data_IF_284028369823
#
_entry.id   IF_284028369823
#
_cell.length_a   1.000
_cell.length_b   1.000
_cell.length_c   1.000
_cell.angle_alpha   90.00
_cell.angle_beta   90.00
_cell.angle_gamma   90.00
#
_symmetry.space_group_name_H-M   'P 1'
#
loop_
_entity.id
_entity.type
_entity.pdbx_description
1 polymer ?
#
# COMPACT_ATOMS: atom_id res chain seq x y z
N UNK A 1 -3.88 -9.33 -22.71
CA UNK A 1 -4.19 -10.34 -22.70
C UNK A 1 -3.60 -10.87 -24.13
N UNK A 2 -3.48 -10.31 -25.34
CA UNK A 2 -3.14 -10.91 -26.92
C UNK A 2 -1.70 -11.21 -26.77
N UNK A 3 -0.87 -10.71 -26.02
CA UNK A 3 0.48 -11.18 -26.20
C UNK A 3 0.77 -12.49 -25.29
N UNK A 4 -0.18 -12.52 -24.46
CA UNK A 4 -0.27 -14.12 -23.67
C UNK A 4 -0.87 -14.92 -24.49
N UNK A 5 -1.57 -14.77 -25.18
CA UNK A 5 -2.60 -15.81 -25.24
C UNK A 5 -1.70 -16.19 -26.98
N UNK A 6 -0.47 -15.63 -27.56
CA UNK A 6 0.30 -16.11 -28.70
C UNK A 6 0.46 -17.15 -28.22
N UNK A 7 0.43 -18.27 -29.66
CA UNK A 7 1.42 -19.57 -29.33
C UNK A 7 2.71 -19.95 -28.84
N UNK A 8 3.14 -18.56 -29.37
CA UNK A 8 5.16 -18.04 -29.13
C UNK A 8 5.06 -16.78 -28.06
N UNK A 9 4.34 -16.95 -27.47
CA UNK A 9 4.30 -15.96 -26.08
C UNK A 9 5.83 -16.52 -25.06
N UNK A 10 5.80 -15.26 -25.02
CA UNK A 10 7.35 -15.54 -23.97
C UNK A 10 6.87 -15.27 -22.34
N UNK A 11 5.81 -15.24 -22.23
CA UNK A 11 4.61 -14.82 -20.85
C UNK A 11 4.09 -16.20 -20.29
N UNK A 12 4.47 -16.94 -19.36
CA UNK A 12 3.64 -17.61 -18.70
C UNK A 12 2.21 -17.34 -18.03
N UNK A 13 2.39 -15.83 -17.45
CA UNK A 13 1.50 -15.30 -16.71
C UNK A 13 1.76 -13.32 -16.80
N UNK A 14 0.95 -12.82 -16.48
CA UNK A 14 0.26 -11.57 -16.75
C UNK A 14 -0.10 -11.19 -15.42
N UNK A 15 0.25 -9.89 -14.63
CA UNK A 15 -0.44 -9.39 -13.27
C UNK A 15 -0.73 -8.52 -13.72
N UNK A 16 -2.30 -8.27 -13.60
CA UNK A 16 -3.19 -7.40 -13.69
C UNK A 16 -3.79 -6.62 -12.33
N UNK A 17 -4.52 -5.51 -12.58
CA UNK A 17 -6.08 -5.20 -11.43
C UNK A 17 -6.68 -5.71 -12.02
N UNK A 18 -7.38 -6.81 -11.19
CA UNK A 18 -8.90 -7.27 -11.21
C UNK A 18 -10.53 -6.19 -11.32
N UNK A 19 -9.70 -5.47 -10.58
CA UNK A 19 -11.22 -4.44 -10.59
C UNK A 19 -11.09 -3.86 -12.61
N UNK A 20 -10.12 -4.15 -12.94
CA UNK A 20 -10.15 -3.79 -14.50
C UNK A 20 -10.32 -4.68 -15.69
N UNK A 21 -10.20 -5.78 -15.17
CA UNK A 21 -10.46 -7.42 -15.84
C UNK A 21 -12.01 -7.57 -15.36
N UNK A 22 -12.30 -7.10 -14.73
CA UNK A 22 -13.72 -7.16 -14.17
C UNK A 22 -14.67 -6.48 -14.94
N UNK A 23 -14.54 -4.92 -15.29
CA UNK A 23 -15.07 -3.80 -15.97
C UNK A 23 -15.24 -4.36 -17.69
N UNK A 24 -14.09 -4.75 -18.02
CA UNK A 24 -14.31 -5.21 -19.36
C UNK A 24 -14.82 -6.42 -19.88
N UNK A 25 -15.17 -7.72 -18.84
CA UNK A 25 -16.17 -8.30 -18.74
C UNK A 25 -15.27 -9.53 -18.67
N UNK A 26 -13.74 -9.42 -18.67
CA UNK A 26 -12.87 -10.52 -18.71
C UNK A 26 -12.09 -11.00 -17.44
N UNK A 27 -12.93 -10.99 -16.16
CA UNK A 27 -12.89 -11.50 -14.95
C UNK A 27 -13.03 -12.97 -15.09
N UNK A 28 -13.59 -13.97 -15.90
CA UNK A 28 -13.42 -15.16 -15.68
C UNK A 28 -12.02 -15.69 -16.42
N UNK A 29 -10.88 -14.63 -16.59
CA UNK A 29 -9.60 -14.47 -17.40
C UNK A 29 -8.65 -14.75 -15.99
N UNK A 30 -9.08 -14.46 -14.63
CA UNK A 30 -8.41 -13.94 -13.62
C UNK A 30 -8.66 -15.62 -12.81
N UNK A 31 -7.25 -16.03 -12.77
CA UNK A 31 -6.94 -17.79 -12.08
C UNK A 31 -6.52 -17.19 -10.79
N UNK A 32 -6.23 -16.23 -9.99
CA UNK A 32 -5.83 -16.25 -8.80
C UNK A 32 -5.75 -14.79 -8.27
N UNK A 33 -6.42 -14.67 -7.43
CA UNK A 33 -6.22 -13.21 -7.01
C UNK A 33 -4.76 -13.32 -5.72
N UNK A 34 -3.92 -12.60 -5.84
CA UNK A 34 -2.78 -11.98 -5.52
C UNK A 34 -2.74 -11.21 -3.70
N UNK A 35 -3.00 -12.03 -2.80
CA UNK A 35 -3.01 -11.32 -1.73
C UNK A 35 -1.65 -11.65 -0.41
N UNK A 36 -1.94 -10.19 0.43
CA UNK A 36 -1.23 -11.56 1.54
C UNK A 36 -1.49 -12.55 1.89
N UNK A 37 -0.12 -13.52 2.80
CA UNK A 37 1.31 -13.19 2.45
C UNK A 37 2.10 -12.58 1.24
N UNK A 38 1.48 -13.64 0.01
CA UNK A 38 2.05 -14.32 -1.02
C UNK A 38 2.32 -12.68 -1.94
N UNK A 39 1.46 -11.78 -2.18
CA UNK A 39 1.69 -10.13 -2.22
C UNK A 39 1.14 -8.74 -1.33
N UNK A 40 1.92 -8.20 -0.78
CA UNK A 40 1.46 -6.72 -0.08
C UNK A 40 1.16 -6.05 -0.97
N UNK A 41 0.16 -4.90 -0.87
CA UNK A 41 -0.40 -3.79 -1.57
C UNK A 41 0.87 -2.75 -1.38
N UNK A 42 0.45 -1.97 -2.60
CA UNK A 42 1.13 -0.54 -2.11
C UNK A 42 -0.20 0.29 -1.31
N UNK A 43 0.60 1.21 -0.58
CA UNK A 43 0.11 2.19 0.08
C UNK A 43 -1.52 2.47 -0.34
N UNK A 44 -2.61 2.37 0.24
CA UNK A 44 -3.42 2.88 0.15
C UNK A 44 -4.45 2.27 -1.47
N UNK A 45 -3.48 0.92 -1.50
CA UNK A 45 -3.88 0.36 -2.74
C UNK A 45 -5.94 0.53 -2.98
N UNK A 46 -6.11 0.32 -4.44
CA UNK A 46 -7.68 0.54 -4.73
C UNK A 46 -8.31 1.34 -4.02
N UNK A 47 -7.80 2.67 -3.11
CA UNK A 47 -8.95 3.34 -2.35
C UNK A 47 -9.44 4.48 -3.28
N UNK A 48 -10.34 4.77 -3.81
CA UNK A 48 -10.77 6.16 -4.49
C UNK A 48 -10.36 7.38 -3.31
N UNK A 49 -9.78 8.50 -3.85
CA UNK A 49 -9.96 10.05 -3.49
C UNK A 49 -10.58 10.96 -4.57
N UNK A 50 -11.02 11.33 -3.65
CA UNK A 50 -11.53 13.10 -4.14
C UNK A 50 -10.50 14.27 -4.01
N UNK A 51 -10.46 14.90 -4.77
CA UNK A 51 -9.82 16.26 -4.59
C UNK A 51 -10.62 17.47 -4.39
N UNK A 52 -10.49 18.41 -3.41
CA UNK A 52 -11.31 19.31 -3.78
C UNK A 52 -10.76 20.53 -3.34
N UNK A 53 -11.49 21.72 -3.72
CA UNK A 53 -10.43 22.74 -3.18
C UNK A 53 -10.34 23.10 -1.50
N UNK A 54 -9.58 23.61 -0.98
CA UNK A 54 -9.58 23.73 0.29
C UNK A 54 -10.28 24.60 0.98
N UNK A 55 -10.64 25.73 0.10
CA UNK A 55 -11.72 26.61 1.45
C UNK A 55 -12.75 26.48 0.42
N UNK A 56 -13.56 25.30 -0.21
CA UNK A 56 -15.31 24.89 -0.34
C UNK A 56 -15.69 24.40 0.67
N UNK A 57 -16.21 24.55 2.02
CA UNK A 57 -16.86 24.03 2.44
C UNK A 57 -18.20 23.34 2.26
N UNK A 58 -18.50 23.43 0.80
CA UNK A 58 -19.82 22.99 1.04
C UNK A 58 -19.71 21.60 -0.07
N UNK A 59 -18.96 21.56 -0.36
CA UNK A 59 -18.43 21.05 -1.32
C UNK A 59 -17.61 19.66 -0.49
N UNK A 60 -17.03 20.02 0.54
CA UNK A 60 -16.41 19.34 1.52
C UNK A 60 -17.14 18.48 2.32
N UNK A 61 -18.46 19.26 2.47
CA UNK A 61 -19.29 18.50 3.29
C UNK A 61 -20.36 17.47 2.39
N UNK A 62 -20.78 17.90 1.07
CA UNK A 62 -21.08 16.59 0.10
C UNK A 62 -19.96 15.35 0.33
N UNK A 63 -18.86 15.24 0.51
CA UNK A 63 -17.90 14.84 -0.06
C UNK A 63 -17.61 13.89 1.20
N UNK A 64 -18.03 14.33 2.46
CA UNK A 64 -17.59 13.59 3.77
C UNK A 64 -19.17 12.75 3.53
N UNK A 65 -20.16 12.54 3.34
CA UNK A 65 -21.11 11.56 3.12
C UNK A 65 -21.05 10.40 2.14
N UNK A 66 -19.91 10.75 1.16
CA UNK A 66 -19.56 9.36 0.76
C UNK A 66 -18.18 8.97 1.56
N UNK A 67 -17.55 9.08 2.30
CA UNK A 67 -16.48 8.93 3.05
C UNK A 67 -16.79 7.45 3.44
N UNK A 68 -16.15 6.23 3.40
CA UNK A 68 -15.91 5.09 3.45
C UNK A 68 -15.25 5.40 5.05
N UNK A 69 -15.63 5.25 6.26
CA UNK A 69 -14.49 5.63 7.44
C UNK A 69 -13.55 4.54 7.83
N UNK A 70 -13.89 3.22 7.47
CA UNK A 70 -12.72 2.01 7.60
C UNK A 70 -11.71 2.37 6.71
N UNK A 71 -11.87 2.37 5.65
CA UNK A 71 -11.00 2.57 3.93
C UNK A 71 -10.40 3.96 4.96
N UNK A 72 -10.72 5.04 5.12
CA UNK A 72 -10.26 6.36 5.80
C UNK A 72 -9.36 5.71 6.80
N UNK A 73 -9.56 5.39 7.75
CA UNK A 73 -8.38 5.30 8.89
C UNK A 73 -7.48 4.31 8.40
N UNK A 74 -7.76 3.15 7.63
CA UNK A 74 -6.50 2.15 7.49
C UNK A 74 -5.70 2.79 6.13
N UNK A 75 -6.34 3.81 4.96
CA UNK A 75 -5.61 4.47 4.31
C UNK A 75 -4.37 5.43 4.96
N UNK A 76 -4.92 6.39 6.53
CA UNK A 76 -4.01 6.62 7.53
C UNK A 76 -2.81 6.60 8.08
N UNK A 77 -3.36 5.23 8.59
CA UNK A 77 -2.41 4.47 9.08
C UNK A 77 -1.25 3.81 7.79
N UNK A 78 -1.96 3.21 6.85
CA UNK A 78 -0.96 2.94 5.99
C UNK A 78 0.27 3.97 5.04
N UNK A 79 -0.68 5.22 5.07
CA UNK A 79 0.47 7.00 4.88
C UNK A 79 1.44 6.93 5.74
N UNK A 80 0.91 6.68 7.27
CA UNK A 80 1.60 6.66 8.31
C UNK A 80 3.08 5.88 8.23
N UNK A 81 2.96 4.65 8.85
CA UNK A 81 4.02 3.83 7.51
C UNK A 81 4.85 4.14 6.55
N UNK A 82 4.18 4.70 5.57
CA UNK A 82 5.10 5.03 4.47
C UNK A 82 6.07 6.58 4.79
N UNK A 83 5.16 7.36 5.41
CA UNK A 83 5.72 8.37 5.81
C UNK A 83 7.22 8.72 6.71
N UNK A 84 7.29 7.72 7.98
CA UNK A 84 7.99 6.92 8.70
C UNK A 84 9.01 6.63 8.13
N UNK A 85 8.98 5.74 6.74
CA UNK A 85 9.82 4.98 5.94
C UNK A 85 10.68 5.83 4.58
N UNK A 86 10.53 7.12 4.83
CA UNK A 86 10.82 8.29 4.20
C UNK A 86 10.89 7.72 2.96
N UNK A 87 9.46 6.60 2.05
CA UNK A 87 9.69 6.32 1.12
C UNK A 87 8.64 6.96 -0.03
N UNK A 88 9.10 7.23 -1.09
CA UNK A 88 8.35 8.08 -2.32
C UNK A 88 8.26 6.64 -2.87
N UNK A 89 7.53 6.69 -3.97
CA UNK A 89 7.08 5.57 -5.01
C UNK A 89 7.83 4.77 -5.35
N UNK A 90 8.75 4.91 -4.38
CA UNK A 90 10.27 3.90 -5.07
C UNK A 90 11.04 2.84 -4.02
N UNK A 91 10.33 2.95 -3.02
CA UNK A 91 10.43 2.09 -1.59
C UNK A 91 9.47 1.21 -1.94
N UNK A 92 10.28 -0.17 -2.10
CA UNK A 92 9.67 -1.96 -1.85
C UNK A 92 8.95 -1.91 -0.55
N UNK A 93 7.93 -1.08 -0.31
CA UNK A 93 7.15 -1.37 0.95
C UNK A 93 5.62 -2.07 0.27
N UNK A 94 5.15 -3.03 0.76
CA UNK A 94 4.58 -3.84 0.64
C UNK A 94 3.50 -3.78 2.37
N UNK A 95 2.04 -3.83 1.99
CA UNK A 95 1.32 -3.53 3.01
C UNK A 95 -0.14 -4.31 3.17
N UNK A 96 -0.18 -4.62 4.44
CA UNK A 96 -2.02 -5.15 4.29
C UNK A 96 -2.35 -4.74 5.35
N UNK A 97 -3.44 -3.86 5.36
CA UNK A 97 -4.52 -3.55 6.80
C UNK A 97 -5.83 -4.08 6.90
N UNK A 98 -6.53 -4.76 8.08
CA UNK A 98 -7.60 -4.99 8.16
C UNK A 98 -8.03 -4.21 9.19
N UNK A 99 -9.32 -4.11 9.30
CA UNK A 99 -10.39 -2.89 10.19
C UNK A 99 -11.32 -3.71 10.72
N UNK A 100 -11.32 -3.99 12.07
CA UNK A 100 -12.56 -5.08 12.75
C UNK A 100 -13.59 -3.89 13.39
N UNK A 101 -14.79 -4.31 13.49
CA UNK A 101 -16.01 -3.03 14.14
C UNK A 101 -15.92 -3.54 15.38
N UNK A 102 -15.30 -2.69 16.20
CA UNK A 102 -16.22 -2.93 17.79
C UNK A 102 -17.28 -2.94 18.07
N UNK A 103 -17.92 -2.19 17.66
CA UNK A 103 -19.46 -0.91 18.32
C UNK A 103 -19.99 -0.97 17.13
N UNK A 104 -21.40 -1.23 16.82
CA UNK A 104 -22.25 -0.93 15.54
C UNK A 104 -22.39 0.39 15.85
N UNK A 105 -22.32 1.26 14.41
CA UNK A 105 -23.00 2.56 14.74
C UNK A 105 -22.04 3.68 15.34
N UNK A 106 -20.73 3.38 16.03
CA UNK A 106 -19.37 3.96 16.14
C UNK A 106 -17.93 3.81 15.09
N UNK A 107 -17.79 4.83 14.75
CA UNK A 107 -16.46 4.69 13.93
C UNK A 107 -15.20 4.23 14.55
N UNK A 108 -14.99 3.74 15.08
CA UNK A 108 -14.28 2.75 16.14
C UNK A 108 -13.95 1.43 15.80
N UNK A 109 -12.74 0.67 15.39
CA UNK A 109 -12.24 -0.60 15.77
C UNK A 109 -10.85 -0.73 15.75
N UNK A 110 -10.46 -2.37 16.36
CA UNK A 110 -9.04 -2.88 16.04
C UNK A 110 -8.95 -2.92 14.37
N UNK A 111 -7.60 -2.20 14.23
CA UNK A 111 -6.99 -2.19 13.16
C UNK A 111 -5.64 -2.88 13.24
N UNK A 112 -5.79 -3.98 12.51
CA UNK A 112 -4.67 -4.79 12.06
C UNK A 112 -4.07 -4.53 11.12
N UNK A 113 -2.40 -3.93 10.64
CA UNK A 113 -1.28 -3.45 9.91
C UNK A 113 -0.02 -4.08 10.05
N UNK A 114 -0.07 -5.03 8.42
CA UNK A 114 0.99 -5.70 8.28
C UNK A 114 1.74 -5.09 6.97
N UNK A 115 3.20 -4.31 7.43
CA UNK A 115 3.48 -4.61 6.31
C UNK A 115 5.54 -4.83 6.28
N UNK A 116 5.85 -5.07 5.31
CA UNK A 116 6.79 -5.79 4.73
C UNK A 116 7.97 -4.88 3.51
N UNK A 117 9.64 -4.74 3.95
CA UNK A 117 10.45 -4.19 3.10
C UNK A 117 10.87 -5.26 2.61
N UNK A 118 11.29 -5.52 1.34
CA UNK A 118 12.01 -6.60 0.40
C UNK A 118 13.18 -5.64 -0.56
N UNK A 119 14.36 -5.92 -0.65
CA UNK A 119 15.74 -6.16 -1.53
C UNK A 119 15.06 -6.03 -2.97
N UNK A 120 15.44 -5.41 -4.00
CA UNK A 120 15.37 -5.28 -5.03
C UNK A 120 15.32 -6.58 -5.91
N UNK A 121 16.73 -8.05 -5.34
CA UNK A 121 16.50 -8.76 -5.79
C UNK A 121 15.96 -10.33 -5.09
N UNK A 122 15.01 -9.40 -4.44
CA UNK A 122 13.93 -10.21 -3.55
C UNK A 122 14.63 -11.37 -2.43
N UNK A 123 15.78 -11.27 -2.14
CA UNK A 123 16.41 -12.24 -0.99
C UNK A 123 15.99 -11.56 0.38
N UNK A 124 16.66 -10.43 0.64
CA UNK A 124 16.34 -9.81 1.99
C UNK A 124 14.91 -9.43 2.25
N UNK A 125 14.09 -9.78 3.10
CA UNK A 125 12.93 -9.18 3.88
C UNK A 125 12.56 -9.54 4.99
N UNK A 126 11.78 -8.09 5.48
CA UNK A 126 11.60 -8.07 7.00
C UNK A 126 10.18 -7.76 6.56
N UNK A 127 9.31 -8.19 7.23
CA UNK A 127 7.38 -8.60 7.62
C UNK A 127 7.43 -7.94 9.31
N UNK A 128 6.31 -6.93 9.48
CA UNK A 128 6.14 -6.96 10.84
C UNK A 128 4.63 -7.22 10.84
N UNK A 129 3.99 -7.10 11.96
CA UNK A 129 2.53 -6.68 12.08
C UNK A 129 2.32 -5.51 13.48
N UNK A 130 1.45 -5.00 13.43
CA UNK A 130 0.80 -4.21 14.71
C UNK A 130 -0.31 -4.15 14.52
N UNK A 131 -0.91 -4.53 16.09
CA UNK A 131 -2.64 -4.41 16.31
C UNK A 131 -3.32 -3.36 17.22
N UNK A 132 -4.47 -2.67 16.99
CA UNK A 132 -4.02 -1.39 18.15
C UNK A 132 -5.90 -0.91 17.82
N UNK A 133 -6.55 -0.75 18.86
CA UNK A 133 -7.80 -0.40 18.96
C UNK A 133 -7.40 1.37 17.98
N UNK A 134 -8.20 1.75 17.20
CA UNK A 134 -8.44 3.14 16.48
C UNK A 134 -9.80 4.00 16.17
N UNK A 135 -10.11 5.11 16.75
CA UNK A 135 -11.32 5.59 16.96
C UNK A 135 -11.04 7.35 15.54
N UNK A 136 -9.63 7.76 15.50
CA UNK A 136 -8.79 8.90 14.58
C UNK A 136 -8.23 8.71 14.10
N UNK A 137 -7.67 9.54 12.84
CA UNK A 137 -6.58 9.76 12.03
C UNK A 137 -5.50 9.77 12.94
N UNK A 138 -5.50 10.58 14.11
CA UNK A 138 -3.96 10.52 14.71
C UNK A 138 -3.66 9.07 15.40
N UNK A 139 -4.47 8.09 15.87
CA UNK A 139 -4.23 7.01 16.03
C UNK A 139 -4.11 6.00 15.13
N UNK A 140 -4.54 6.22 14.30
CA UNK A 140 -4.36 5.36 12.85
C UNK A 140 -2.64 5.53 12.46
N UNK A 141 -2.19 6.70 11.96
CA UNK A 141 -1.12 7.08 11.98
C UNK A 141 -0.18 6.87 12.66
N UNK A 142 -0.08 7.33 14.12
CA UNK A 142 0.36 6.30 14.92
C UNK A 142 0.58 5.05 14.91
N UNK A 143 -0.25 4.28 14.25
CA UNK A 143 -0.20 2.90 14.18
C UNK A 143 0.69 2.26 13.36
N UNK A 144 0.43 3.30 12.28
CA UNK A 144 1.62 3.22 10.84
C UNK A 144 3.05 3.25 11.36
N UNK A 145 2.65 4.75 11.97
CA UNK A 145 4.50 5.05 12.39
C UNK A 145 5.12 3.78 13.26
N UNK A 146 3.86 3.30 14.20
CA UNK A 146 4.49 2.27 14.95
C UNK A 146 5.32 0.86 14.02
N UNK A 147 4.36 0.39 13.09
CA UNK A 147 5.07 -0.46 12.37
C UNK A 147 6.29 -0.22 11.91
N UNK A 148 6.41 0.89 11.09
CA UNK A 148 7.64 1.84 10.46
C UNK A 148 8.83 1.74 11.28
N UNK A 149 8.38 1.93 12.17
CA UNK A 149 9.87 2.30 13.31
C UNK A 149 10.05 0.37 14.07
N UNK A 150 9.08 -0.15 13.69
CA UNK A 150 9.46 -1.70 14.28
C UNK A 150 10.14 -2.39 13.04
N UNK A 151 9.71 -2.19 11.24
CA UNK A 151 10.31 -2.70 10.26
C UNK A 151 12.17 -2.16 10.52
N UNK A 152 12.04 -0.78 10.67
CA UNK A 152 13.46 -0.23 10.61
C UNK A 152 14.17 -0.69 11.59
N UNK A 153 13.85 -1.20 12.72
CA UNK A 153 14.59 -2.00 13.95
C UNK A 153 14.79 -2.85 13.74
N UNK A 154 13.98 -3.96 12.62
CA UNK A 154 14.25 -5.42 12.35
C UNK A 154 15.02 -5.55 11.21
N UNK A 155 15.63 -4.51 10.55
CA UNK A 155 16.98 -5.00 9.38
C UNK A 155 16.18 -3.58 8.42
N UNK A 156 15.04 -3.28 8.27
CA UNK A 156 14.07 -2.64 7.26
C UNK A 156 14.88 -1.59 6.88
N UNK A 157 15.89 -0.68 7.95
CA UNK A 157 16.73 0.55 7.34
C UNK A 157 17.88 -0.16 6.42
N UNK A 158 18.91 -1.31 6.86
CA UNK A 158 20.07 -1.65 5.61
C UNK A 158 19.14 -1.89 4.63
N UNK A 159 18.11 -2.07 4.37
CA UNK A 159 17.55 -2.60 3.00
C UNK A 159 17.30 -1.42 2.09
N UNK A 160 16.71 0.27 2.84
CA UNK A 160 16.12 1.25 2.52
C UNK A 160 17.50 1.49 2.01
N UNK A 161 18.73 1.49 2.91
CA UNK A 161 19.93 2.59 2.57
C UNK A 161 20.74 2.17 1.57
N UNK A 162 20.65 0.46 1.19
CA UNK A 162 21.10 -0.04 -0.15
C UNK A 162 20.54 0.27 -1.01
N UNK A 163 18.81 0.47 -1.53
CA UNK A 163 18.45 0.88 -2.47
C UNK A 163 18.64 2.25 -2.86
N UNK A 164 18.89 3.38 -1.70
CA UNK A 164 19.48 4.40 -1.90
C UNK A 164 20.52 4.39 -2.78
N UNK A 165 21.58 3.52 -2.11
CA UNK A 165 22.82 3.55 -2.67
C UNK A 165 23.03 3.43 -4.16
N UNK A 166 21.94 2.48 -4.71
CA UNK A 166 21.99 1.82 -5.93
C UNK A 166 21.09 3.22 -6.98
N UNK A 167 20.57 3.76 -6.37
CA UNK A 167 20.01 4.87 -7.56
C UNK A 167 20.68 5.86 -7.36
N UNK A 168 20.92 6.31 -6.39
CA UNK A 168 22.29 7.30 -6.47
C UNK A 168 23.31 6.72 -7.60
N UNK A 169 24.03 5.45 -7.76
CA UNK A 169 24.65 5.01 -8.78
C UNK A 169 24.44 5.02 -10.07
N UNK A 170 22.75 4.70 -10.30
CA UNK A 170 22.54 4.79 -11.27
C UNK A 170 22.08 6.32 -12.05
N UNK A 171 21.83 7.56 -11.20
CA UNK A 171 21.54 8.57 -11.52
C UNK A 171 23.10 9.52 -11.64
N UNK A 172 23.96 8.78 -10.62
CA UNK A 172 25.48 9.71 -11.52
C UNK A 172 26.01 8.63 -12.63
N UNK A 173 25.15 7.33 -12.65
CA UNK A 173 26.05 6.85 -14.40
C UNK A 173 24.83 7.48 -15.73
N UNK A 174 24.13 8.01 -15.18
CA UNK A 174 23.39 8.29 -16.43
C UNK A 174 23.49 9.92 -16.68
N UNK A 175 24.28 10.36 -15.82
CA UNK A 175 24.62 12.46 -15.84
C UNK A 175 25.92 12.71 -16.59
N UNK A 176 26.83 11.33 -16.82
CA UNK A 176 28.11 10.98 -17.33
C UNK A 176 27.88 10.70 -18.87
N UNK A 177 26.88 10.79 -19.43
CA UNK A 177 26.80 10.56 -20.62
C UNK A 177 26.18 12.02 -21.63
#
# INVERSE_FOLDING_TARGET
MAKLDAPDSPFTAIILAKAGMVRLDMGHRCTSDLTAPILYHAVSQGALGVEIRSNDPEVKGLCEGLTHWQTFLRCWAERGCLRVLEGGCSVPVGIDSKLTEKEEGKKCGVLKLTGCITSLDGVDHVEETVEEEVSSVEEAEELGAKLARSLMSKGGKAILDDITKDRERVIKGQATV
#
